data_IF_096767131751
#
_entry.id   IF_096767131751
#
_cell.length_a   1.000
_cell.length_b   1.000
_cell.length_c   1.000
_cell.angle_alpha   90.00
_cell.angle_beta   90.00
_cell.angle_gamma   90.00
#
_symmetry.space_group_name_H-M   'P 1'
#
loop_
_entity.id
_entity.type
_entity.pdbx_description
1 polymer ?
#
# COMPACT_ATOMS: atom_id res chain seq x y z
N UNK A 1 14.69 -96.41 -23.48
CA UNK A 1 14.26 -94.57 -22.73
C UNK A 1 14.71 -94.36 -22.13
N UNK A 2 15.77 -93.47 -21.72
CA UNK A 2 15.97 -93.12 -20.75
C UNK A 2 16.32 -91.37 -20.87
N UNK A 3 16.07 -90.90 -20.05
CA UNK A 3 16.28 -88.84 -20.43
C UNK A 3 17.53 -88.79 -19.77
N UNK A 4 18.60 -87.74 -20.53
CA UNK A 4 19.53 -86.96 -19.53
C UNK A 4 19.15 -86.02 -19.47
N UNK A 5 19.17 -85.17 -17.93
CA UNK A 5 19.61 -83.77 -17.28
C UNK A 5 20.94 -83.36 -18.01
N UNK A 6 20.97 -82.24 -18.25
CA UNK A 6 22.15 -81.40 -17.20
C UNK A 6 22.49 -80.34 -17.94
N UNK A 7 22.99 -78.86 -17.31
CA UNK A 7 22.38 -77.94 -17.69
C UNK A 7 22.90 -76.65 -18.11
N UNK A 8 22.41 -75.63 -17.48
CA UNK A 8 22.67 -73.83 -17.90
C UNK A 8 24.09 -73.72 -17.00
N UNK A 9 24.98 -73.05 -17.89
CA UNK A 9 25.75 -71.72 -17.63
C UNK A 9 25.82 -70.82 -18.19
N UNK A 10 25.58 -69.47 -17.08
CA UNK A 10 25.04 -67.88 -17.68
C UNK A 10 26.28 -67.49 -17.71
N UNK A 11 26.49 -66.59 -18.68
CA UNK A 11 27.88 -65.47 -18.80
C UNK A 11 27.34 -64.27 -18.59
N UNK A 12 27.33 -63.29 -17.50
CA UNK A 12 27.38 -61.90 -17.52
C UNK A 12 28.18 -61.10 -19.01
N UNK A 13 27.07 -60.48 -19.70
CA UNK A 13 28.06 -59.32 -20.64
C UNK A 13 27.95 -57.93 -19.58
N UNK A 14 28.85 -57.26 -19.37
CA UNK A 14 28.67 -55.79 -18.52
C UNK A 14 28.87 -55.09 -20.03
N UNK A 15 27.68 -54.08 -20.34
CA UNK A 15 27.34 -52.98 -21.61
C UNK A 15 27.95 -51.44 -20.58
N UNK A 16 28.61 -51.23 -21.37
CA UNK A 16 28.64 -49.61 -20.87
C UNK A 16 27.69 -48.33 -20.68
N UNK A 17 26.42 -48.00 -19.82
CA UNK A 17 25.63 -46.77 -19.50
C UNK A 17 26.42 -45.94 -20.17
N UNK A 18 26.25 -45.89 -21.27
CA UNK A 18 26.20 -43.94 -22.02
C UNK A 18 25.07 -42.97 -21.17
N UNK A 19 25.18 -42.65 -20.16
CA UNK A 19 24.69 -41.64 -19.48
C UNK A 19 24.57 -40.33 -20.72
N UNK A 20 24.00 -40.29 -21.74
CA UNK A 20 23.63 -38.93 -22.19
C UNK A 20 23.45 -37.66 -20.69
N UNK A 21 24.35 -37.05 -20.64
CA UNK A 21 23.89 -36.36 -19.71
C UNK A 21 22.67 -35.19 -20.46
N UNK A 22 21.09 -35.23 -19.86
CA UNK A 22 20.43 -34.18 -20.31
C UNK A 22 20.60 -33.07 -20.42
N UNK A 23 21.18 -32.30 -21.45
CA UNK A 23 21.21 -30.77 -21.56
C UNK A 23 20.40 -30.45 -21.40
N UNK A 24 20.62 -29.32 -20.34
CA UNK A 24 19.35 -28.37 -19.57
C UNK A 24 18.83 -27.95 -20.92
N UNK A 25 17.62 -28.31 -21.47
CA UNK A 25 16.62 -27.54 -22.52
C UNK A 25 16.67 -26.11 -22.00
N UNK A 26 17.91 -25.02 -22.15
CA UNK A 26 17.24 -23.63 -21.94
C UNK A 26 16.18 -23.05 -22.38
N UNK A 27 15.15 -23.56 -22.23
CA UNK A 27 13.69 -22.51 -22.72
C UNK A 27 14.50 -21.46 -22.80
N UNK A 28 14.59 -20.47 -23.49
CA UNK A 28 14.20 -18.97 -23.35
C UNK A 28 13.01 -18.75 -22.79
N UNK A 29 12.36 -18.56 -21.65
CA UNK A 29 11.41 -18.15 -20.88
C UNK A 29 11.00 -16.83 -20.76
N UNK A 30 9.94 -16.01 -22.11
CA UNK A 30 9.60 -14.85 -21.78
C UNK A 30 9.05 -14.64 -20.49
N UNK A 31 9.35 -14.17 -19.25
CA UNK A 31 8.79 -13.74 -18.35
C UNK A 31 8.27 -12.15 -18.53
N UNK A 32 7.04 -11.55 -17.59
CA UNK A 32 6.58 -10.79 -16.95
C UNK A 32 7.50 -10.23 -15.68
N UNK A 33 7.81 -9.31 -16.34
CA UNK A 33 8.51 -8.82 -14.86
C UNK A 33 8.42 -7.17 -14.64
N UNK A 34 8.63 -6.76 -13.19
CA UNK A 34 8.07 -5.17 -13.02
C UNK A 34 9.91 -4.55 -12.75
N UNK A 35 9.65 -3.36 -13.64
CA UNK A 35 10.66 -2.94 -13.19
C UNK A 35 10.62 -1.72 -12.23
N UNK A 36 11.57 -1.10 -10.62
CA UNK A 36 10.80 -0.02 -10.25
C UNK A 36 12.10 1.14 -10.02
N UNK A 37 12.15 2.28 -10.14
CA UNK A 37 12.89 2.77 -9.76
C UNK A 37 12.20 3.82 -8.91
N UNK A 38 13.06 4.12 -7.18
CA UNK A 38 12.88 5.11 -6.03
C UNK A 38 13.88 5.89 -6.11
N UNK A 39 13.47 7.17 -6.29
CA UNK A 39 15.02 8.50 -5.81
C UNK A 39 14.26 9.31 -4.71
N UNK A 40 14.79 9.48 -4.08
CA UNK A 40 15.24 10.50 -2.76
C UNK A 40 15.76 11.76 -3.36
N UNK A 41 14.77 12.85 -3.30
CA UNK A 41 15.55 14.15 -3.61
C UNK A 41 15.82 14.95 -2.74
N UNK A 42 15.60 14.55 -1.54
CA UNK A 42 16.77 15.42 -0.56
C UNK A 42 17.94 14.59 -0.52
N UNK A 43 18.23 13.07 -0.34
CA UNK A 43 19.63 12.65 -0.07
C UNK A 43 19.97 12.60 -1.54
N UNK A 44 19.62 12.39 -2.82
CA UNK A 44 19.66 12.28 -3.84
C UNK A 44 20.30 10.63 -4.11
N UNK A 45 19.74 9.87 -3.08
CA UNK A 45 19.76 8.39 -3.09
C UNK A 45 18.28 7.48 -4.31
N UNK A 46 19.16 6.72 -4.53
CA UNK A 46 18.03 5.75 -5.26
C UNK A 46 17.87 4.08 -5.19
N UNK A 47 16.89 3.68 -5.27
CA UNK A 47 16.59 2.54 -5.55
C UNK A 47 16.36 1.56 -6.91
N UNK A 48 17.32 0.68 -7.70
CA UNK A 48 16.73 0.31 -8.94
C UNK A 48 16.25 -0.98 -8.59
N UNK A 49 14.93 -1.63 -9.11
CA UNK A 49 14.46 -3.08 -8.35
C UNK A 49 14.01 -3.59 -9.47
N UNK A 50 14.11 -5.26 -10.26
CA UNK A 50 13.72 -5.83 -10.65
C UNK A 50 12.79 -7.29 -10.11
N UNK A 51 11.10 -7.09 -10.57
CA UNK A 51 10.98 -7.85 -9.64
C UNK A 51 9.90 -9.04 -10.24
N UNK A 52 9.32 -10.08 -9.93
CA UNK A 52 8.67 -11.33 -10.65
C UNK A 52 7.09 -10.32 -11.32
N UNK A 53 6.36 -10.88 -11.82
CA UNK A 53 5.09 -10.88 -12.14
C UNK A 53 4.23 -10.47 -11.04
N UNK A 54 4.29 -11.10 -9.93
CA UNK A 54 3.65 -10.71 -8.98
C UNK A 54 4.15 -9.86 -7.75
N UNK A 55 5.28 -8.95 -8.32
CA UNK A 55 6.17 -8.29 -7.26
C UNK A 55 5.84 -8.40 -5.88
N UNK A 56 6.66 -9.78 -5.56
CA UNK A 56 6.27 -10.79 -4.51
C UNK A 56 8.02 -10.82 -4.30
N UNK A 57 8.64 -11.09 -5.36
CA UNK A 57 10.01 -11.74 -5.07
C UNK A 57 10.76 -10.47 -6.11
N UNK A 58 11.74 -9.92 -5.04
CA UNK A 58 12.85 -9.06 -5.88
C UNK A 58 14.07 -10.40 -6.73
N UNK A 59 14.27 -9.87 -7.82
CA UNK A 59 14.75 -10.57 -9.08
C UNK A 59 16.33 -10.02 -8.92
N UNK A 60 16.01 -8.61 -8.73
CA UNK A 60 17.74 -7.80 -8.66
C UNK A 60 17.19 -6.62 -8.13
N UNK A 61 18.30 -6.09 -7.55
CA UNK A 61 18.59 -4.88 -6.56
C UNK A 61 19.70 -4.51 -6.71
N UNK A 62 19.81 -2.48 -6.99
CA UNK A 62 21.05 -2.00 -6.92
C UNK A 62 20.37 -0.49 -6.33
N UNK A 63 21.57 -0.01 -5.74
CA UNK A 63 21.42 1.51 -4.79
C UNK A 63 22.32 2.15 -6.17
N UNK A 64 22.17 1.86 -7.32
CA UNK A 64 22.41 3.12 -8.46
C UNK A 64 21.47 2.10 -9.67
N UNK A 65 21.61 3.42 -10.40
CA UNK A 65 20.52 3.61 -11.92
C UNK A 65 21.00 2.13 -12.69
N UNK A 66 21.65 1.34 -11.99
CA UNK A 66 21.72 0.28 -13.26
C UNK A 66 21.94 -1.19 -12.62
N UNK A 67 21.21 -2.21 -12.87
CA UNK A 67 21.19 -3.74 -12.43
C UNK A 67 21.14 -4.54 -13.33
N UNK A 68 21.58 -5.96 -12.80
CA UNK A 68 21.65 -7.20 -14.20
C UNK A 68 20.92 -8.34 -13.30
N UNK A 69 20.01 -8.66 -14.43
CA UNK A 69 19.22 -9.60 -14.20
C UNK A 69 18.75 -10.60 -15.59
N UNK A 70 19.04 -12.20 -15.40
CA UNK A 70 19.11 -12.55 -15.85
C UNK A 70 19.55 -12.85 -17.41
N UNK A 71 20.91 -12.24 -16.63
CA UNK A 71 21.95 -11.79 -18.00
C UNK A 71 22.10 -10.26 -18.47
N UNK A 72 20.98 -9.96 -18.26
CA UNK A 72 20.14 -8.62 -19.35
C UNK A 72 20.73 -7.10 -18.09
N UNK A 73 21.11 -6.41 -18.66
CA UNK A 73 21.58 -5.05 -18.27
C UNK A 73 20.09 -3.96 -18.42
N UNK A 74 19.96 -3.94 -16.89
CA UNK A 74 18.93 -3.06 -16.79
C UNK A 74 19.04 -1.53 -16.48
N UNK A 75 19.49 -0.54 -17.12
CA UNK A 75 19.90 0.80 -16.97
C UNK A 75 18.43 2.04 -16.92
N UNK A 76 18.71 2.95 -15.88
CA UNK A 76 17.58 3.84 -16.19
C UNK A 76 18.21 5.52 -16.02
N UNK A 77 18.12 6.02 -17.11
CA UNK A 77 18.08 7.58 -17.22
C UNK A 77 17.20 8.80 -17.83
N UNK A 78 16.38 8.94 -16.24
CA UNK A 78 15.24 9.80 -15.61
C UNK A 78 15.71 10.81 -15.01
N UNK A 79 14.76 12.11 -14.87
CA UNK A 79 15.08 13.59 -14.19
C UNK A 79 14.53 13.01 -12.51
N UNK A 80 14.36 14.01 -11.91
CA UNK A 80 13.85 14.01 -10.43
C UNK A 80 12.55 13.71 -10.50
N UNK A 81 11.57 13.63 -11.45
CA UNK A 81 10.27 13.64 -11.48
C UNK A 81 10.13 11.89 -12.38
N UNK A 82 11.31 11.47 -12.73
CA UNK A 82 10.25 9.91 -13.15
C UNK A 82 10.57 10.17 -14.29
N UNK A 83 10.52 11.12 -14.99
CA UNK A 83 10.82 11.06 -16.96
C UNK A 83 12.06 10.87 -17.44
N UNK A 84 11.59 10.43 -18.51
CA UNK A 84 13.10 9.47 -19.38
C UNK A 84 12.64 8.18 -19.63
N UNK A 85 13.90 7.57 -19.70
CA UNK A 85 13.68 6.56 -20.32
C UNK A 85 14.91 5.15 -19.21
N UNK A 86 14.24 3.92 -19.72
CA UNK A 86 15.00 3.05 -19.09
C UNK A 86 15.48 1.98 -20.56
N UNK A 87 16.22 1.27 -20.52
CA UNK A 87 17.07 1.33 -21.06
C UNK A 87 17.19 -0.78 -20.27
N UNK A 88 16.60 -1.76 -21.25
CA UNK A 88 16.71 -2.97 -21.06
C UNK A 88 17.32 -3.68 -22.13
N UNK A 89 18.20 -4.58 -21.85
CA UNK A 89 19.80 -5.02 -23.19
C UNK A 89 19.68 -4.17 -24.28
N UNK A 90 19.89 -2.83 -24.17
CA UNK A 90 20.15 -2.18 -25.20
C UNK A 90 19.27 -1.58 -26.14
N UNK A 91 17.84 -2.44 -25.60
CA UNK A 91 16.78 -1.38 -26.10
C UNK A 91 15.96 -0.31 -25.14
N UNK A 92 15.65 0.73 -25.64
CA UNK A 92 15.58 2.12 -24.67
C UNK A 92 13.98 2.13 -24.80
N UNK A 93 13.21 2.20 -23.75
CA UNK A 93 12.09 2.61 -23.63
C UNK A 93 11.39 3.53 -22.93
N UNK A 94 10.53 4.39 -23.44
CA UNK A 94 10.37 5.68 -22.51
C UNK A 94 9.14 5.58 -21.43
N UNK A 95 9.58 6.11 -20.35
CA UNK A 95 8.70 6.37 -18.80
C UNK A 95 7.15 6.89 -19.21
N UNK A 96 6.46 5.97 -20.00
CA UNK A 96 4.83 6.34 -20.19
C UNK A 96 3.74 4.96 -20.20
N UNK A 97 2.75 5.26 -19.68
CA UNK A 97 1.80 4.59 -19.75
C UNK A 97 1.25 3.93 -21.05
N UNK A 98 1.43 4.31 -21.74
CA UNK A 98 1.02 4.05 -23.28
C UNK A 98 1.86 3.26 -24.04
N UNK A 99 2.24 2.04 -24.24
CA UNK A 99 2.83 1.32 -25.17
C UNK A 99 2.93 2.19 -26.84
N UNK A 100 2.51 2.37 -27.16
CA UNK A 100 2.77 3.32 -28.71
C UNK A 100 3.62 4.40 -28.34
N UNK A 101 3.79 4.99 -27.03
CA UNK A 101 4.87 6.01 -26.66
C UNK A 101 6.35 5.89 -25.66
N UNK A 102 5.52 4.17 -25.43
CA UNK A 102 7.06 3.89 -24.82
C UNK A 102 7.82 3.10 -25.12
N UNK A 103 7.28 2.35 -26.62
CA UNK A 103 8.32 1.53 -27.44
C UNK A 103 7.74 0.34 -26.84
N UNK A 104 6.17 -0.18 -26.61
CA UNK A 104 5.95 -1.60 -26.83
C UNK A 104 5.69 -2.01 -24.87
N UNK A 105 6.30 -0.99 -24.08
CA UNK A 105 6.04 -1.17 -22.61
C UNK A 105 5.01 -0.44 -21.70
N UNK A 106 4.51 -0.81 -20.23
CA UNK A 106 3.59 0.26 -20.02
C UNK A 106 4.42 0.44 -18.48
N UNK A 107 4.73 1.86 -18.57
CA UNK A 107 5.08 2.32 -17.09
C UNK A 107 4.10 3.71 -16.87
N UNK A 108 4.26 3.91 -15.07
CA UNK A 108 3.43 4.27 -14.67
C UNK A 108 4.23 5.07 -13.46
N UNK A 109 4.11 6.11 -13.31
CA UNK A 109 5.18 7.48 -12.59
C UNK A 109 4.14 8.11 -11.57
N UNK A 110 5.08 8.32 -10.01
CA UNK A 110 4.42 8.95 -9.02
C UNK A 110 5.35 9.94 -9.07
N UNK A 111 5.25 11.13 -8.52
CA UNK A 111 6.59 12.35 -8.02
C UNK A 111 5.50 13.45 -7.13
N UNK A 112 6.77 13.94 -5.92
CA UNK A 112 6.17 14.80 -5.21
C UNK A 112 7.43 15.96 -4.85
N UNK A 113 7.24 16.48 -3.57
CA UNK A 113 8.48 17.35 -3.86
C UNK A 113 9.53 16.77 -2.90
N UNK A 114 9.50 15.77 -2.66
CA UNK A 114 10.58 14.45 -1.96
C UNK A 114 11.05 13.66 -2.24
N UNK A 115 10.55 13.21 -3.27
CA UNK A 115 10.67 12.06 -4.05
C UNK A 115 9.57 11.62 -5.09
N UNK A 116 10.33 10.48 -5.71
CA UNK A 116 10.23 10.40 -7.32
C UNK A 116 10.24 8.75 -7.82
N UNK A 117 9.14 8.14 -8.37
CA UNK A 117 9.00 6.27 -8.49
C UNK A 117 8.38 6.48 -9.53
N UNK A 118 9.07 5.32 -10.47
CA UNK A 118 7.96 4.81 -11.40
C UNK A 118 8.27 3.17 -11.56
N UNK A 119 7.29 2.70 -12.01
CA UNK A 119 6.80 1.14 -12.23
C UNK A 119 6.35 0.78 -13.83
N UNK A 120 7.84 -0.22 -14.45
CA UNK A 120 7.23 -0.70 -15.36
C UNK A 120 6.66 -1.91 -15.96
N UNK A 121 5.97 -2.33 -16.46
CA UNK A 121 6.00 -4.28 -17.12
C UNK A 121 6.32 -4.10 -18.25
N UNK A 122 7.37 -5.09 -18.44
CA UNK A 122 7.76 -5.41 -19.40
C UNK A 122 8.05 -7.14 -19.79
N UNK A 123 7.46 -7.82 -21.07
CA UNK A 123 7.86 -8.64 -21.58
C UNK A 123 9.28 -9.37 -21.19
N UNK A 124 9.94 -9.66 -20.82
CA UNK A 124 11.50 -10.19 -20.59
C UNK A 124 11.79 -11.22 -20.98
N UNK A 125 12.99 -11.77 -22.03
CA UNK A 125 13.39 -12.76 -22.24
C UNK A 125 14.28 -12.71 -21.33
N UNK A 126 14.55 -14.02 -20.12
CA UNK A 126 15.86 -13.86 -19.50
C UNK A 126 16.65 -14.70 -20.43
N UNK A 127 18.00 -14.45 -20.18
CA UNK A 127 19.08 -15.92 -20.68
C UNK A 127 19.35 -16.85 -19.47
N UNK A 128 19.09 -16.88 -18.24
CA UNK A 128 19.06 -17.74 -17.53
C UNK A 128 18.26 -17.27 -16.80
N UNK A 129 17.44 -18.50 -15.66
CA UNK A 129 16.25 -18.28 -14.99
C UNK A 129 16.89 -17.25 -13.42
N UNK A 130 16.30 -16.18 -13.53
CA UNK A 130 16.63 -15.28 -12.13
C UNK A 130 16.11 -15.70 -11.11
N UNK A 131 16.71 -16.43 -9.95
CA UNK A 131 16.13 -16.79 -8.86
C UNK A 131 15.97 -15.44 -7.92
N UNK A 132 14.79 -15.48 -6.92
CA UNK A 132 14.67 -14.59 -6.13
C UNK A 132 15.64 -14.66 -5.26
N UNK A 133 15.66 -13.25 -4.87
CA UNK A 133 16.65 -12.76 -4.00
C UNK A 133 16.13 -12.89 -2.25
N UNK A 134 17.21 -13.03 -1.58
CA UNK A 134 16.74 -13.07 0.03
C UNK A 134 16.61 -11.71 0.17
N UNK A 135 15.20 -11.37 1.07
CA UNK A 135 14.82 -10.47 1.13
C UNK A 135 15.97 -9.75 2.51
N UNK A 136 16.18 -10.41 3.42
CA UNK A 136 17.58 -10.04 4.04
C UNK A 136 18.82 -9.96 3.61
N UNK A 137 19.17 -10.12 1.73
CA UNK A 137 20.41 -9.87 1.50
C UNK A 137 20.46 -8.70 1.11
N UNK A 138 18.94 -7.76 0.44
CA UNK A 138 18.97 -6.91 -0.15
C UNK A 138 19.62 -5.60 0.65
N UNK A 139 20.63 -4.88 0.26
CA UNK A 139 20.94 -3.53 0.56
C UNK A 139 19.88 -3.15 0.75
N UNK A 140 20.17 -1.77 1.77
CA UNK A 140 19.23 -0.51 2.36
C UNK A 140 19.97 0.24 1.14
N UNK A 141 19.07 0.82 0.30
CA UNK A 141 19.69 2.31 -0.28
C UNK A 141 19.63 3.77 -0.19
N UNK A 142 18.76 3.81 1.03
CA UNK A 142 18.20 5.03 1.70
C UNK A 142 18.93 5.36 3.31
N UNK A 143 19.73 6.51 3.40
CA UNK A 143 20.28 6.76 4.67
C UNK A 143 19.27 7.34 5.85
N UNK A 144 17.97 7.33 5.16
CA UNK A 144 16.46 7.78 5.98
C UNK A 144 15.70 7.02 6.52
N UNK A 145 15.43 6.59 7.72
CA UNK A 145 14.46 5.60 7.86
C UNK A 145 13.27 6.49 7.90
N UNK A 146 12.22 5.33 7.38
CA UNK A 146 10.72 6.44 7.36
C UNK A 146 10.31 7.09 5.84
N UNK A 147 12.12 7.39 5.08
CA UNK A 147 11.99 8.02 3.57
C UNK A 147 12.54 6.88 2.94
N UNK A 148 11.44 6.25 2.14
CA UNK A 148 12.00 5.28 1.34
C UNK A 148 12.77 3.78 2.07
N UNK A 149 12.03 3.38 3.12
CA UNK A 149 12.45 2.00 3.01
C UNK A 149 12.04 1.55 1.77
N UNK A 150 12.65 0.39 1.31
CA UNK A 150 12.36 -0.06 0.10
C UNK A 150 10.97 -1.08 0.45
N UNK A 151 10.96 -1.28 1.38
CA UNK A 151 9.37 -2.16 1.91
C UNK A 151 8.14 -0.89 2.09
N UNK A 152 8.47 -0.05 2.76
CA UNK A 152 7.29 1.18 2.29
C UNK A 152 7.13 1.90 1.10
N UNK A 153 8.54 1.88 -0.19
CA UNK A 153 8.25 2.14 -1.65
C UNK A 153 7.51 0.99 -2.08
N UNK A 154 7.71 -0.16 -2.25
CA UNK A 154 7.39 -1.54 -2.50
C UNK A 154 5.99 -1.60 -2.22
N UNK A 155 5.71 -1.19 -1.12
CA UNK A 155 4.23 -1.06 0.06
C UNK A 155 3.82 0.04 -0.36
N UNK A 156 3.84 1.47 -0.53
CA UNK A 156 3.41 2.15 -1.13
C UNK A 156 2.96 2.37 -2.85
N UNK A 157 3.69 1.11 -3.62
CA UNK A 157 3.44 0.68 -4.33
C UNK A 157 2.59 -0.64 -4.71
N UNK A 158 2.29 -1.46 -3.73
CA UNK A 158 1.46 -2.63 -3.91
C UNK A 158 0.36 -2.07 -3.34
N UNK A 159 0.31 -0.90 -2.58
CA UNK A 159 -1.01 -0.67 -1.95
C UNK A 159 -1.28 1.16 -2.61
N UNK A 160 -0.43 1.42 -3.30
CA UNK A 160 -0.87 2.13 -4.47
C UNK A 160 -1.32 1.30 -6.01
N UNK A 161 -1.31 -0.24 -5.61
CA UNK A 161 -1.75 -1.12 -6.25
C UNK A 161 -2.88 -1.98 -5.46
N UNK A 162 -3.57 -0.98 -4.32
CA UNK A 162 -4.73 -0.88 -4.55
C UNK A 162 -5.55 -0.90 -5.40
N UNK A 163 -4.52 -0.31 -7.00
CA UNK A 163 -5.06 -0.16 -8.05
C UNK A 163 -5.68 -1.76 -8.64
N UNK A 164 -4.71 -2.79 -8.27
CA UNK A 164 -4.74 -4.08 -8.51
C UNK A 164 -5.32 -5.37 -7.05
N UNK A 165 -5.24 -4.75 -6.19
CA UNK A 165 -5.31 -5.93 -4.91
C UNK A 165 -6.81 -5.78 -4.50
N UNK A 166 -7.73 -4.90 -4.88
CA UNK A 166 -9.29 -4.41 -5.08
C UNK A 166 -10.09 -5.86 -5.33
N UNK A 167 -9.59 -7.04 -6.18
CA UNK A 167 -10.03 -8.46 -6.00
C UNK A 167 -9.84 -9.21 -5.18
N UNK A 168 -8.92 -8.87 -4.11
CA UNK A 168 -9.07 -9.82 -3.42
C UNK A 168 -8.73 -9.61 -1.80
N UNK A 169 -9.15 -8.24 -1.62
CA UNK A 169 -9.81 -7.95 0.20
C UNK A 169 -11.53 -8.49 0.63
N UNK A 170 -11.29 -9.38 0.91
CA UNK A 170 -12.40 -9.87 1.36
C UNK A 170 -13.26 -8.00 2.13
N UNK A 171 -14.72 -8.03 1.66
CA UNK A 171 -15.56 -6.81 2.56
C UNK A 171 -15.46 -7.43 4.25
N UNK A 172 -14.22 -6.59 4.71
CA UNK A 172 -14.52 -6.69 6.00
C UNK A 172 -15.77 -5.78 6.73
N UNK A 173 -16.32 -5.49 5.73
CA UNK A 173 -17.65 -4.29 6.12
C UNK A 173 -18.77 -5.24 6.37
N UNK A 174 -19.01 -6.78 6.34
CA UNK A 174 -19.93 -7.48 7.09
C UNK A 174 -19.90 -7.69 8.31
N UNK A 175 -20.05 -6.65 9.24
CA UNK A 175 -20.46 -6.41 10.43
C UNK A 175 -22.05 -6.77 10.70
N UNK A 176 -22.13 -7.58 10.46
CA UNK A 176 -23.87 -8.42 10.44
C UNK A 176 -23.97 -7.72 12.02
N UNK A 177 -25.24 -6.61 12.35
CA UNK A 177 -25.59 -5.87 13.29
C UNK A 177 -25.93 -6.53 13.93
N UNK A 178 -25.49 -6.72 15.20
CA UNK A 178 -26.09 -7.28 16.64
C UNK A 178 -27.56 -6.44 17.11
N UNK A 179 -28.46 -7.47 17.01
CA UNK A 179 -30.52 -6.67 17.04
C UNK A 179 -29.55 -5.41 18.36
N UNK A 180 -30.70 -4.07 17.81
CA UNK A 180 -30.39 -3.53 18.09
C UNK A 180 -30.86 -3.27 19.84
N UNK A 181 -30.00 -2.95 20.69
CA UNK A 181 -30.33 -3.21 22.37
C UNK A 181 -31.93 -2.32 22.61
N UNK A 182 -32.42 -2.43 23.32
CA UNK A 182 -33.25 -1.33 23.33
C UNK A 182 -33.35 -0.18 23.74
N UNK A 183 -34.34 0.49 23.22
CA UNK A 183 -34.11 2.06 22.97
C UNK A 183 -35.12 2.66 24.92
N UNK A 184 -33.75 3.11 25.91
CA UNK A 184 -34.68 3.30 26.75
C UNK A 184 -36.25 3.95 26.76
N UNK A 185 -36.86 3.39 27.00
CA UNK A 185 -38.37 3.86 27.14
C UNK A 185 -38.37 5.11 27.98
N UNK A 186 -39.17 6.11 27.53
CA UNK A 186 -39.70 6.78 28.52
C UNK A 186 -40.58 6.40 29.48
N UNK A 187 -40.28 5.54 30.09
CA UNK A 187 -41.51 5.01 31.22
C UNK A 187 -41.57 6.31 32.21
N UNK A 188 -42.42 7.00 32.55
CA UNK A 188 -42.99 8.01 33.25
C UNK A 188 -44.17 6.85 34.41
N UNK A 189 -43.68 5.58 35.08
CA UNK A 189 -44.46 5.25 36.09
C UNK A 189 -44.13 5.73 37.14
N UNK A 190 -45.54 6.65 37.69
CA UNK A 190 -45.71 7.42 38.87
C UNK A 190 -45.58 5.61 39.64
N UNK A 191 -44.47 5.88 41.06
CA UNK A 191 -44.67 5.16 42.23
C UNK A 191 -44.68 6.33 43.49
N UNK A 192 -46.11 6.53 43.96
CA UNK A 192 -45.90 7.37 44.88
C UNK A 192 -45.73 6.23 46.23
N UNK A 193 -44.50 5.76 46.97
CA UNK A 193 -44.75 5.48 48.49
C UNK A 193 -43.43 5.92 48.91
N UNK A 194 -43.24 6.85 50.21
CA UNK A 194 -42.69 7.02 51.08
C UNK A 194 -41.30 6.51 51.74
N UNK A 195 -40.09 7.07 51.59
CA UNK A 195 -39.17 6.13 52.70
C UNK A 195 -37.79 6.34 52.03
N UNK A 196 -37.24 7.13 51.49
CA UNK A 196 -35.82 7.90 51.67
C UNK A 196 -35.45 8.67 51.34
N UNK A 197 -35.60 10.03 51.69
CA UNK A 197 -34.79 11.11 51.80
C UNK A 197 -33.89 10.85 52.44
N UNK A 198 -32.38 10.56 51.22
CA UNK A 198 -31.06 10.62 51.61
C UNK A 198 -30.20 9.26 51.20
N UNK A 199 -30.97 8.96 49.79
CA UNK A 199 -30.15 7.92 48.72
C UNK A 199 -29.94 8.93 47.50
N UNK A 200 -29.14 9.36 47.23
CA UNK A 200 -29.21 9.93 46.07
C UNK A 200 -28.69 8.27 44.83
N UNK A 201 -30.21 8.76 43.79
CA UNK A 201 -30.84 7.69 43.27
C UNK A 201 -29.52 7.53 42.17
N UNK A 202 -29.00 6.30 42.25
CA UNK A 202 -27.83 6.02 40.82
C UNK A 202 -28.53 5.64 39.66
N UNK A 203 -29.13 6.26 39.50
CA UNK A 203 -29.96 5.69 38.26
C UNK A 203 -29.69 6.86 36.75
N UNK A 204 -28.70 8.24 37.07
CA UNK A 204 -28.03 8.96 36.49
C UNK A 204 -26.75 8.19 35.62
N UNK A 205 -27.10 7.59 34.28
CA UNK A 205 -25.59 7.12 34.11
C UNK A 205 -24.75 8.84 32.96
N UNK A 206 -23.59 8.17 32.72
CA UNK A 206 -23.25 8.96 31.76
C UNK A 206 -22.28 8.05 30.96
N UNK A 207 -21.82 8.27 29.87
CA UNK A 207 -21.09 7.34 28.88
C UNK A 207 -20.46 8.27 27.91
N UNK A 208 -19.08 7.81 28.06
CA UNK A 208 -18.04 8.05 26.77
C UNK A 208 -16.96 7.32 26.78
N UNK A 209 -16.26 7.81 25.45
CA UNK A 209 -15.49 6.95 25.10
C UNK A 209 -14.20 7.29 25.94
N UNK A 210 -13.50 5.94 26.32
CA UNK A 210 -11.85 6.54 26.72
C UNK A 210 -11.07 5.37 26.19
N UNK A 211 -9.56 5.82 26.34
CA UNK A 211 -8.77 4.58 26.24
C UNK A 211 -8.19 3.30 26.30
N UNK A 212 -7.89 2.61 26.30
CA UNK A 212 -7.76 1.27 26.50
C UNK A 212 -6.14 1.17 26.82
N UNK A 213 -5.78 1.09 27.97
CA UNK A 213 -4.17 1.77 28.15
C UNK A 213 -3.94 3.01 28.10
N UNK A 214 -2.89 2.84 26.96
CA UNK A 214 -2.39 4.22 26.04
C UNK A 214 -3.22 4.49 25.06
N UNK A 215 -4.35 3.50 25.05
CA UNK A 215 -4.49 3.39 23.34
C UNK A 215 -4.04 2.81 21.92
N UNK A 216 -2.64 2.11 22.28
CA UNK A 216 -2.01 1.51 20.97
C UNK A 216 -1.87 2.56 20.08
N UNK A 217 -1.51 3.95 19.76
CA UNK A 217 -1.49 5.15 18.69
C UNK A 217 -0.44 4.38 17.80
N UNK A 218 -0.85 4.21 16.47
CA UNK A 218 -0.22 3.91 15.41
C UNK A 218 -0.25 5.13 14.12
N UNK A 219 0.58 4.80 13.07
CA UNK A 219 -0.03 6.04 11.92
C UNK A 219 -0.08 5.24 10.92
N UNK A 220 -1.16 6.15 10.02
CA UNK A 220 -1.62 5.54 9.07
C UNK A 220 -1.74 6.54 7.96
N UNK A 221 -1.94 5.83 6.57
CA UNK A 221 -2.50 6.93 5.77
C UNK A 221 -3.58 6.95 4.91
N UNK A 222 -4.64 7.92 4.46
CA UNK A 222 -5.51 7.85 3.72
C UNK A 222 -4.93 8.49 2.58
N UNK A 223 -4.69 7.64 1.11
CA UNK A 223 -4.67 8.25 -0.12
C UNK A 223 -5.95 8.91 -0.77
N UNK A 224 -6.05 10.17 -1.42
CA UNK A 224 -7.70 10.44 -1.82
C UNK A 224 -6.99 11.08 -3.44
N UNK A 225 -7.63 10.69 -4.54
CA UNK A 225 -7.62 11.43 -5.81
C UNK A 225 -8.26 12.60 -5.44
N UNK A 226 -7.81 13.67 -5.47
CA UNK A 226 -8.55 15.11 -5.61
C UNK A 226 -8.99 15.90 -7.07
N UNK A 227 -8.06 15.27 -8.01
CA UNK A 227 -8.44 16.36 -8.90
C UNK A 227 -9.18 15.56 -9.97
N UNK A 228 -9.87 15.59 -11.32
CA UNK A 228 -10.16 14.86 -12.54
C UNK A 228 -8.82 14.52 -13.07
N UNK A 229 -8.96 13.31 -14.18
CA UNK A 229 -7.78 13.19 -15.07
C UNK A 229 -7.84 14.14 -16.07
N UNK A 230 -6.52 14.42 -16.33
CA UNK A 230 -5.87 15.18 -17.27
C UNK A 230 -5.10 14.31 -18.83
N UNK A 231 -6.09 14.47 -19.91
CA UNK A 231 -4.67 14.01 -20.67
C UNK A 231 -4.45 14.83 -21.43
N UNK A 232 -3.15 14.82 -21.75
CA UNK A 232 -2.40 16.53 -22.10
C UNK A 232 -2.54 16.61 -23.70
N UNK A 233 -2.77 15.87 -24.34
CA UNK A 233 -2.98 15.67 -26.09
C UNK A 233 -1.52 15.18 -26.45
N UNK A 234 -1.66 16.39 -27.47
CA UNK A 234 0.35 16.57 -28.18
C UNK A 234 0.76 17.00 -27.67
N UNK A 235 0.56 18.25 -25.92
CA UNK A 235 1.36 19.59 -25.94
C UNK A 235 1.41 18.76 -23.94
N UNK A 236 2.29 19.46 -23.77
CA UNK A 236 1.94 19.57 -22.41
C UNK A 236 0.86 20.14 -21.41
N UNK A 237 0.55 19.64 -20.59
CA UNK A 237 -0.57 20.10 -19.27
C UNK A 237 -0.34 20.62 -18.05
N UNK A 238 -1.01 20.88 -17.79
CA UNK A 238 -1.26 21.02 -15.77
C UNK A 238 -2.14 20.29 -14.83
N UNK A 239 -2.53 20.13 -14.26
CA UNK A 239 -3.32 19.99 -13.24
C UNK A 239 -3.60 20.78 -11.93
N UNK A 240 -3.97 21.62 -11.28
CA UNK A 240 -3.94 22.56 -10.61
C UNK A 240 -4.98 22.26 -9.47
N UNK A 241 -4.43 22.32 -8.38
CA UNK A 241 -5.91 22.38 -7.22
C UNK A 241 -6.91 23.33 -7.26
N UNK A 242 -6.94 24.51 -8.20
CA UNK A 242 -7.80 25.66 -7.94
C UNK A 242 -9.02 24.99 -8.92
N UNK A 243 -8.65 24.13 -9.44
CA UNK A 243 -9.59 23.25 -10.70
C UNK A 243 -10.27 21.68 -9.80
N UNK A 244 -9.61 21.38 -8.32
CA UNK A 244 -10.04 20.14 -7.46
C UNK A 244 -10.78 20.75 -6.33
N UNK A 245 -12.20 20.67 -6.19
CA UNK A 245 -12.69 20.56 -4.85
C UNK A 245 -12.07 19.94 -3.83
N UNK A 246 -12.42 20.93 -2.78
CA UNK A 246 -11.61 20.95 -1.40
C UNK A 246 -12.50 19.54 -0.90
N UNK A 247 -12.15 18.98 -0.05
CA UNK A 247 -12.44 17.53 0.44
C UNK A 247 -12.26 18.02 2.20
N UNK A 248 -13.74 17.64 2.73
CA UNK A 248 -13.63 17.71 4.50
C UNK A 248 -13.32 16.03 4.49
N UNK A 249 -12.21 15.75 5.67
CA UNK A 249 -11.97 13.71 5.57
C UNK A 249 -12.43 14.01 6.85
N UNK A 250 -12.78 13.57 7.87
CA UNK A 250 -13.83 13.06 9.33
C UNK A 250 -13.10 11.58 9.44
N UNK A 251 -12.78 11.92 11.02
CA UNK A 251 -12.77 10.62 11.34
C UNK A 251 -13.95 9.33 11.11
N UNK A 252 -12.84 8.38 11.52
CA UNK A 252 -13.49 7.30 11.13
C UNK A 252 -13.84 6.35 12.19
N UNK A 253 -15.18 6.30 12.71
CA UNK A 253 -15.59 5.95 14.48
C UNK A 253 -15.26 4.70 14.64
N UNK A 254 -15.47 4.03 13.61
CA UNK A 254 -15.99 2.27 13.85
C UNK A 254 -17.47 1.97 14.58
N UNK A 255 -17.00 1.61 15.55
CA UNK A 255 -18.22 1.28 16.62
C UNK A 255 -18.34 2.37 17.86
N UNK A 256 -17.51 3.26 17.76
CA UNK A 256 -17.53 4.93 18.82
C UNK A 256 -19.07 5.26 18.45
N UNK A 257 -19.53 5.87 19.65
CA UNK A 257 -20.74 6.29 19.61
C UNK A 257 -20.17 7.84 19.26
N UNK A 258 -19.10 8.92 20.06
CA UNK A 258 -18.56 9.77 20.12
C UNK A 258 -17.53 9.80 19.75
N UNK A 259 -17.03 10.92 18.77
CA UNK A 259 -15.35 11.39 18.58
C UNK A 259 -14.49 12.41 19.79
N UNK A 260 -13.63 11.78 20.27
CA UNK A 260 -12.58 12.26 21.12
C UNK A 260 -11.13 11.76 20.73
N UNK A 261 -10.34 12.80 21.10
CA UNK A 261 -8.97 13.20 20.60
C UNK A 261 -7.98 12.07 21.48
N UNK A 262 -8.44 11.41 22.49
CA UNK A 262 -7.55 10.25 23.06
C UNK A 262 -6.40 11.46 24.02
N UNK A 263 -5.92 12.73 23.85
CA UNK A 263 -5.26 13.08 24.26
C UNK A 263 -4.26 13.42 23.03
N UNK A 264 -4.44 12.98 21.98
CA UNK A 264 -3.38 13.04 21.16
C UNK A 264 -3.85 14.12 19.88
N UNK A 265 -2.61 14.72 19.02
CA UNK A 265 -2.58 15.75 18.43
C UNK A 265 -3.31 15.50 17.03
N UNK A 266 -4.79 15.38 17.21
CA UNK A 266 -5.84 15.08 16.18
C UNK A 266 -6.81 15.83 16.08
N UNK A 267 -7.28 15.90 14.75
CA UNK A 267 -8.88 16.45 14.30
C UNK A 267 -10.31 15.59 14.30
N UNK A 268 -11.20 16.11 14.62
CA UNK A 268 -12.30 15.72 14.00
C UNK A 268 -12.25 15.63 11.99
N UNK A 269 -11.86 16.62 11.70
CA UNK A 269 -11.71 16.88 10.14
C UNK A 269 -10.77 17.85 10.23
N UNK A 270 -10.10 17.16 8.54
CA UNK A 270 -9.19 18.26 7.74
C UNK A 270 -9.55 18.53 6.50
N UNK A 271 -9.45 19.59 6.23
CA UNK A 271 -10.04 20.47 4.71
C UNK A 271 -8.85 20.37 3.76
N UNK A 272 -8.54 19.73 2.86
CA UNK A 272 -7.46 19.85 1.45
C UNK A 272 -7.91 21.22 1.02
N UNK A 273 -6.63 21.99 1.39
CA UNK A 273 -6.20 23.40 1.54
C UNK A 273 -5.61 24.13 0.56
N UNK A 274 -4.71 23.66 0.37
CA UNK A 274 -3.38 23.96 -0.21
C UNK A 274 -3.56 23.85 -1.70
N UNK A 275 -2.91 24.96 -2.66
CA UNK A 275 -2.95 24.87 -4.09
C UNK A 275 -1.37 23.65 -4.63
N UNK A 276 -1.66 23.14 -5.51
CA UNK A 276 -0.38 22.24 -6.23
C UNK A 276 -0.93 22.30 -7.43
N UNK A 277 0.21 21.97 -7.95
CA UNK A 277 0.39 21.55 -9.74
C UNK A 277 0.79 20.51 -10.37
N UNK A 278 0.39 19.16 -10.79
CA UNK A 278 0.83 18.43 -11.37
C UNK A 278 0.80 18.55 -12.65
N UNK A 279 2.26 18.24 -13.37
CA UNK A 279 2.91 18.65 -14.90
C UNK A 279 2.73 16.97 -15.59
N UNK A 280 1.96 17.24 -16.87
CA UNK A 280 2.48 16.11 -17.92
C UNK A 280 2.97 16.30 -18.83
N UNK A 281 3.25 15.03 -19.82
CA UNK A 281 4.30 15.61 -20.91
C UNK A 281 3.15 15.40 -21.78
N UNK A 282 3.27 15.46 -22.95
CA UNK A 282 2.35 14.89 -24.52
C UNK A 282 2.20 14.00 -24.25
N UNK A 283 0.89 13.33 -24.68
CA UNK A 283 0.07 12.21 -24.58
C UNK A 283 -0.30 11.05 -23.30
N UNK A 284 0.69 11.40 -22.30
CA UNK A 284 0.33 11.57 -20.47
C UNK A 284 -1.09 11.78 -20.25
N UNK A 285 -1.06 11.06 -19.26
CA UNK A 285 -2.38 11.26 -18.13
C UNK A 285 -1.76 11.70 -16.66
N UNK A 286 -2.37 12.82 -15.99
CA UNK A 286 -1.77 13.37 -15.14
C UNK A 286 -3.28 13.43 -14.11
N UNK A 287 -3.01 13.20 -12.89
CA UNK A 287 -3.95 13.58 -11.67
C UNK A 287 -3.12 13.77 -10.29
N UNK A 288 -3.85 14.87 -9.80
CA UNK A 288 -3.37 15.07 -8.22
C UNK A 288 -3.76 13.94 -7.38
N UNK A 289 -2.88 13.59 -6.35
CA UNK A 289 -3.35 12.83 -4.84
C UNK A 289 -3.11 13.52 -3.43
N UNK A 290 -4.31 13.23 -2.37
CA UNK A 290 -3.37 13.95 -1.70
C UNK A 290 -3.52 12.76 -0.85
N UNK A 291 -2.21 12.34 0.28
CA UNK A 291 -2.27 11.62 1.36
C UNK A 291 -2.26 12.09 2.47
N UNK A 292 -3.18 11.90 3.82
CA UNK A 292 -3.59 12.22 4.99
C UNK A 292 -2.74 11.33 5.89
N UNK A 293 -2.32 11.55 6.67
CA UNK A 293 -2.08 10.86 8.21
C UNK A 293 -2.87 10.82 9.02
N UNK A 294 -2.87 9.59 9.63
CA UNK A 294 -4.05 9.62 10.76
C UNK A 294 -3.36 8.51 11.30
N UNK A 295 -3.90 9.22 12.93
CA UNK A 295 -3.75 8.61 13.96
C UNK A 295 -4.20 7.32 14.45
N UNK A 296 -4.66 5.82 14.73
CA UNK A 296 -5.69 4.94 14.73
C UNK A 296 -5.05 4.39 16.12
N UNK A 297 -6.14 4.94 16.92
CA UNK A 297 -6.40 4.52 18.55
C UNK A 297 -7.40 3.10 18.95
N UNK A 298 -6.62 2.88 20.26
CA UNK A 298 -7.89 1.66 20.89
C UNK A 298 -8.61 2.39 22.18
N UNK A 299 -9.95 2.63 21.66
CA UNK A 299 -10.80 3.61 22.76
C UNK A 299 -11.98 2.19 23.19
N UNK A 300 -12.76 2.15 24.05
CA UNK A 300 -13.54 1.32 24.19
C UNK A 300 -14.50 2.79 25.44
N UNK A 301 -15.92 1.96 25.16
CA UNK A 301 -17.16 2.85 25.82
C UNK A 301 -17.51 2.49 27.45
N UNK A 302 -17.23 3.67 27.88
CA UNK A 302 -17.41 3.95 29.79
C UNK A 302 -18.44 4.09 30.16
N UNK A 303 -19.29 3.56 30.81
CA UNK A 303 -20.89 4.33 31.09
C UNK A 303 -20.35 4.47 33.12
N UNK A 304 -20.62 5.25 33.45
CA UNK A 304 -20.51 5.83 34.59
C UNK A 304 -21.67 5.89 35.61
N UNK A 305 -22.18 5.63 36.54
CA UNK A 305 -23.07 5.84 37.11
C UNK A 305 -22.87 6.83 38.67
N UNK A 306 -23.38 7.68 39.43
CA UNK A 306 -23.08 8.51 40.36
C UNK A 306 -22.67 7.75 41.40
N UNK A 307 -22.93 6.48 41.55
CA UNK A 307 -22.47 5.39 42.87
C UNK A 307 -21.37 5.35 42.55
N UNK A 308 -20.31 5.35 41.61
CA UNK A 308 -18.77 4.95 41.20
C UNK A 308 -19.18 3.52 40.41
N UNK A 309 -19.82 2.73 40.21
CA UNK A 309 -20.37 1.73 39.83
C UNK A 309 -19.33 1.77 37.92
N UNK A 310 -18.66 1.49 37.44
CA UNK A 310 -18.34 1.34 35.74
C UNK A 310 -18.78 -0.03 35.24
N UNK A 311 -19.05 0.35 33.86
CA UNK A 311 -19.59 -0.93 32.99
C UNK A 311 -18.90 -0.58 31.55
N UNK A 312 -17.76 -1.06 31.25
CA UNK A 312 -17.18 -1.04 30.15
C UNK A 312 -17.72 -1.86 28.67
N UNK A 313 -17.95 -1.21 27.88
CA UNK A 313 -17.96 -1.64 26.66
C UNK A 313 -17.29 -2.84 25.87
N UNK A 314 -17.30 -2.99 24.60
CA UNK A 314 -16.33 -3.78 23.67
C UNK A 314 -15.34 -2.89 23.21
N UNK A 315 -13.78 -3.18 22.56
CA UNK A 315 -12.56 -2.31 22.09
C UNK A 315 -13.33 -2.03 20.70
N UNK A 316 -12.69 -0.95 20.37
CA UNK A 316 -12.91 -0.22 18.84
C UNK A 316 -11.61 0.36 18.80
N UNK A 317 -11.40 0.60 17.47
CA UNK A 317 -10.46 1.19 17.08
C UNK A 317 -10.91 3.08 16.51
N UNK A 318 -10.18 4.24 16.64
CA UNK A 318 -10.84 5.19 16.10
C UNK A 318 -9.25 5.67 15.42
N UNK A 319 -10.08 6.03 14.03
CA UNK A 319 -8.99 6.49 13.08
C UNK A 319 -9.03 8.29 13.08
N UNK A 320 -8.28 8.73 13.41
CA UNK A 320 -8.80 10.55 13.39
C UNK A 320 -7.57 10.95 12.39
N UNK A 321 -7.80 12.13 11.63
CA UNK A 321 -6.77 13.28 10.77
C UNK A 321 -5.69 13.69 12.08
N UNK A 322 -4.46 13.84 11.52
CA UNK A 322 -3.29 13.90 12.25
C UNK A 322 -3.42 15.81 12.20
N UNK A 323 -3.55 16.51 13.11
CA UNK A 323 -3.96 18.14 13.16
C UNK A 323 -3.04 18.45 12.29
N UNK A 324 -3.84 19.72 11.33
CA UNK A 324 -3.04 20.09 10.00
C UNK A 324 -2.27 19.21 9.00
N UNK A 325 -2.40 18.17 9.00
CA UNK A 325 -1.92 17.18 8.27
C UNK A 325 -0.55 16.48 8.09
N UNK A 326 -0.03 16.60 9.56
CA UNK A 326 1.43 16.52 9.78
C UNK A 326 1.88 15.05 9.63
N UNK A 327 3.04 14.48 8.89
CA UNK A 327 2.79 13.83 7.88
C UNK A 327 2.53 13.09 6.72
N UNK A 328 1.31 13.85 6.24
CA UNK A 328 0.58 14.36 4.98
C UNK A 328 1.46 14.83 3.99
N UNK A 329 0.90 14.42 2.76
CA UNK A 329 1.87 15.15 1.61
C UNK A 329 0.81 14.84 0.41
N UNK A 330 0.85 16.05 -0.85
CA UNK A 330 0.48 15.69 -2.09
C UNK A 330 1.72 14.84 -2.59
N UNK A 331 1.09 14.33 -3.94
CA UNK A 331 1.79 13.92 -5.07
C UNK A 331 0.89 14.15 -6.27
N UNK A 332 1.65 14.06 -7.56
CA UNK A 332 1.60 13.69 -8.46
C UNK A 332 1.33 12.23 -9.74
N UNK A 333 0.43 11.75 -9.88
CA UNK A 333 0.78 10.81 -10.32
C UNK A 333 0.19 10.61 -12.34
N UNK A 334 1.42 10.37 -12.53
CA UNK A 334 1.47 9.87 -14.16
C UNK A 334 0.92 8.38 -15.11
N UNK A 335 -0.18 8.48 -15.41
CA UNK A 335 -0.52 6.97 -16.42
C UNK A 335 -1.62 6.52 -15.92
N UNK A 336 -1.60 5.11 -15.79
CA UNK A 336 -2.65 4.15 -15.54
C UNK A 336 -3.13 4.48 -13.89
N UNK A 337 -2.09 4.72 -13.38
CA UNK A 337 -2.53 4.71 -11.97
C UNK A 337 -3.11 5.70 -11.52
N UNK A 338 -3.62 6.73 -12.38
CA UNK A 338 -5.00 8.24 -12.20
C UNK A 338 -6.40 7.11 -12.42
N UNK A 339 -7.10 7.56 -11.53
CA UNK A 339 -8.48 7.10 -10.82
C UNK A 339 -9.49 7.63 -10.93
N UNK A 340 -10.81 7.98 -10.66
CA UNK A 340 -11.73 8.75 -11.02
C UNK A 340 -11.47 9.92 -9.57
N UNK A 341 -11.85 10.85 -9.49
CA UNK A 341 -11.80 12.22 -8.37
C UNK A 341 -12.91 11.76 -7.31
N UNK A 342 -11.77 11.84 -6.29
CA UNK A 342 -12.66 11.35 -5.20
C UNK A 342 -12.44 9.85 -4.63
N UNK A 343 -12.21 9.12 -5.17
CA UNK A 343 -11.44 7.47 -5.41
C UNK A 343 -10.53 7.55 -4.14
N UNK A 344 -10.30 6.72 -3.24
CA UNK A 344 -9.37 6.74 -1.90
C UNK A 344 -8.96 5.27 -2.01
N UNK A 345 -8.13 5.23 -0.99
CA UNK A 345 -7.59 3.95 -0.40
C UNK A 345 -6.38 4.33 0.86
N UNK A 346 -6.91 3.32 1.87
CA UNK A 346 -6.33 2.87 3.18
C UNK A 346 -4.82 2.60 3.39
N UNK A 347 -3.93 3.05 3.88
CA UNK A 347 -2.50 2.65 3.43
C UNK A 347 -2.40 2.12 5.33
N UNK A 348 -2.84 0.69 5.44
CA UNK A 348 -2.59 0.28 7.14
C UNK A 348 -1.23 -0.63 7.33
N UNK A 349 -0.48 -0.20 6.05
CA UNK A 349 0.85 -1.62 5.53
C UNK A 349 1.66 -1.47 6.97
N UNK A 350 2.22 -0.24 7.42
CA UNK A 350 2.71 -0.02 8.39
C UNK A 350 2.37 0.12 9.44
N UNK A 351 2.38 -0.77 10.75
CA UNK A 351 1.94 -0.07 12.11
C UNK A 351 3.23 0.41 12.72
N UNK A 352 3.52 1.47 12.08
CA UNK A 352 4.55 2.54 12.74
C UNK A 352 4.02 3.21 13.93
N UNK A 353 4.66 2.50 14.97
CA UNK A 353 3.82 2.94 16.40
C UNK A 353 4.18 4.57 16.57
N UNK A 354 3.45 5.50 17.32
CA UNK A 354 3.22 6.69 17.09
C UNK A 354 1.99 7.34 17.00
N UNK A 355 1.91 8.63 17.43
CA UNK A 355 0.72 9.40 17.31
C UNK A 355 1.37 10.83 17.44
N UNK A 356 1.06 11.84 16.98
CA UNK A 356 1.75 13.03 16.62
C UNK A 356 1.65 13.92 18.17
#
# INVERSE_FOLDING_TARGET
MINLLHPLAALLALAPSITLARVPNFRNQTQVIHIQWHFDKNSHESALSVMDQSRKSILAHSCTKEVQVGGKLVSVDVDEDAEGHITVDGYKYTIHSKPKHSGGIVCDSLYNSQESFFSCKIDLHLDTQSAAMDLHTVENCFSQPGVGNLRGALKNMVTASGLLAHRDSPDLFAVTRPEALPKPSNDTSFINSTIHARQIACGITSSRPVLVGDGNPHQNWLHKQISENMDCGDGSCSVGYTQSTSYTITATLSAAYEWFSGGFSVSYSEATGQSYTCNGNPNQRVCSWYSMAHTAYTARETTFNQCGTTSTGGQYIIWSPNKENRHGNHYCVRGNYCRNKGDEYWDKSDKMPGGP
#
